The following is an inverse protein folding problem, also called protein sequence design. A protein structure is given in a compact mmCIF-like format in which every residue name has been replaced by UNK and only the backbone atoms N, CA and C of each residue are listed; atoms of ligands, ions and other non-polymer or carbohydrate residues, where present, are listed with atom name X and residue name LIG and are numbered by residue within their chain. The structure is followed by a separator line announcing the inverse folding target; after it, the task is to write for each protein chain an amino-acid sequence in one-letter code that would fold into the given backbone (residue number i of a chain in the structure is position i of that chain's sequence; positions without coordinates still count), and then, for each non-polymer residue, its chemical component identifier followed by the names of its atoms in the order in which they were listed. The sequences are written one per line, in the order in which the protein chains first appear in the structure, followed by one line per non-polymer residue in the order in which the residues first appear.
data_IF_415116528562
#
_entry.id   IF_415116528562
#
_cell.length_a   1.000
_cell.length_b   1.000
_cell.length_c   1.000
_cell.angle_alpha   90.00
_cell.angle_beta   90.00
_cell.angle_gamma   90.00
#
_symmetry.space_group_name_H-M   'P 1'
#
loop_
_entity.id
_entity.type
_entity.pdbx_description
1 polymer ?
#
# COMPACT_ATOMS: atom_id res chain seq x y z
N UNK A 1 -23.52 2.36 2.19
CA UNK A 1 -25.30 3.33 1.94
C UNK A 1 -26.31 2.71 2.57
N UNK A 2 -26.32 0.95 3.05
CA UNK A 2 -27.49 0.33 3.60
C UNK A 2 -28.01 0.62 5.26
N UNK A 3 -26.92 1.20 6.10
CA UNK A 3 -27.18 0.81 7.11
C UNK A 3 -27.89 2.42 7.90
N UNK A 4 -28.94 2.02 8.73
CA UNK A 4 -30.06 3.02 9.13
C UNK A 4 -29.55 4.03 10.05
N UNK A 5 -28.17 3.60 10.87
CA UNK A 5 -27.43 4.65 11.91
C UNK A 5 -26.23 5.23 11.89
N UNK A 6 -26.09 4.96 10.14
CA UNK A 6 -25.01 5.84 9.65
C UNK A 6 -25.16 7.03 8.94
N UNK A 7 -24.87 8.15 8.69
CA UNK A 7 -25.52 9.40 7.88
C UNK A 7 -24.05 9.38 6.74
N UNK A 8 -24.73 9.31 5.93
CA UNK A 8 -24.17 9.59 4.40
C UNK A 8 -24.05 10.90 4.13
N UNK A 9 -23.06 11.91 3.66
CA UNK A 9 -23.18 12.91 2.88
C UNK A 9 -22.36 12.69 1.56
N UNK A 10 -23.11 12.54 0.39
CA UNK A 10 -22.28 12.16 -0.89
C UNK A 10 -21.39 13.81 -1.32
N UNK A 11 -21.50 14.55 -0.85
CA UNK A 11 -20.88 16.12 -0.82
C UNK A 11 -18.97 16.01 0.15
N UNK A 12 -19.49 15.00 0.78
CA UNK A 12 -18.18 15.28 1.59
C UNK A 12 -16.75 14.96 1.50
N UNK A 13 -15.92 15.59 1.38
CA UNK A 13 -14.62 16.02 0.85
C UNK A 13 -13.56 14.69 1.90
N UNK A 14 -14.05 14.72 2.92
CA UNK A 14 -13.73 13.74 4.00
C UNK A 14 -13.73 12.37 3.90
N UNK A 15 -12.90 11.46 4.14
CA UNK A 15 -13.11 9.48 4.26
C UNK A 15 -13.97 9.50 4.78
N UNK A 16 -14.96 8.91 4.79
CA UNK A 16 -15.99 8.34 5.66
C UNK A 16 -15.57 7.35 6.37
N UNK A 17 -15.89 7.33 7.94
CA UNK A 17 -15.97 6.72 8.78
C UNK A 17 -16.73 5.41 8.53
N UNK A 18 -15.19 4.09 8.73
CA UNK A 18 -15.04 3.41 8.26
C UNK A 18 -15.20 2.86 6.90
N UNK A 19 -15.23 3.47 5.81
CA UNK A 19 -14.48 3.23 4.48
C UNK A 19 -12.85 3.45 4.64
N UNK A 20 -12.23 2.65 3.61
CA UNK A 20 -11.10 2.89 3.72
C UNK A 20 -11.27 3.92 2.11
N UNK A 21 -10.83 5.18 2.34
CA UNK A 21 -10.06 5.49 1.56
C UNK A 21 -8.92 4.75 0.29
N UNK A 22 -8.82 5.09 -1.28
CA UNK A 22 -7.69 4.62 -1.86
C UNK A 22 -7.25 5.25 -2.61
N UNK A 23 -6.08 4.59 -3.21
CA UNK A 23 -4.88 5.91 -4.30
C UNK A 23 -4.81 4.48 -5.36
N UNK A 24 -5.05 5.29 -6.65
CA UNK A 24 -5.53 4.56 -8.14
C UNK A 24 -4.27 4.67 -8.37
N UNK A 25 -3.48 4.22 -9.16
CA UNK A 25 -2.53 4.41 -10.48
C UNK A 25 -2.68 3.91 -11.15
N UNK A 26 -2.64 4.23 -12.67
CA UNK A 26 -2.72 3.62 -13.91
C UNK A 26 -1.77 4.03 -14.89
N UNK A 27 -0.84 3.22 -15.15
CA UNK A 27 0.14 3.53 -16.19
C UNK A 27 -0.49 3.18 -17.56
N UNK A 28 -0.45 3.15 -18.52
CA UNK A 28 -1.11 2.74 -19.92
C UNK A 28 0.32 3.09 -20.46
N UNK A 29 0.52 1.28 -21.35
CA UNK A 29 1.97 1.07 -21.68
C UNK A 29 1.84 1.01 -23.34
N UNK A 30 0.44 0.54 -23.65
CA UNK A 30 0.70 0.57 -25.36
C UNK A 30 -1.00 -0.13 -24.92
N UNK A 31 -1.48 -0.17 -26.84
CA UNK A 31 -2.40 -0.52 -27.12
C UNK A 31 -2.29 -1.57 -28.31
N UNK A 32 -3.17 -2.70 -28.40
CA UNK A 32 -2.88 -3.63 -29.78
C UNK A 32 -4.06 -3.94 -30.83
N UNK A 33 -4.02 -3.89 -32.05
CA UNK A 33 -4.76 -3.71 -32.91
C UNK A 33 -6.17 -2.80 -32.77
N UNK A 34 -5.42 -1.58 -32.49
CA UNK A 34 -6.64 -0.60 -32.09
C UNK A 34 -7.43 0.03 -33.61
N UNK A 35 -7.01 -0.07 -34.72
CA UNK A 35 -7.44 0.36 -36.02
C UNK A 35 -6.61 -0.51 -37.33
N UNK A 36 -7.39 -0.33 -37.65
CA UNK A 36 -6.97 -0.99 -38.96
C UNK A 36 -6.34 -0.24 -40.01
N UNK A 37 -6.53 1.32 -39.95
CA UNK A 37 -5.71 1.76 -40.51
C UNK A 37 -4.48 2.85 -39.82
N UNK A 38 -4.33 3.20 -40.29
CA UNK A 38 -2.64 4.07 -40.24
C UNK A 38 -3.09 5.17 -39.12
N UNK A 39 -3.98 5.46 -38.38
CA UNK A 39 -4.40 6.47 -37.43
C UNK A 39 -3.54 6.55 -35.88
N UNK A 40 -3.68 7.84 -35.83
CA UNK A 40 -2.91 8.39 -34.30
C UNK A 40 -3.87 7.97 -33.27
N UNK A 41 -3.42 7.42 -32.27
CA UNK A 41 -4.32 7.32 -31.24
C UNK A 41 -3.65 7.42 -30.27
N UNK A 42 -4.88 8.11 -29.07
CA UNK A 42 -4.83 8.13 -27.46
C UNK A 42 -5.15 7.97 -26.59
N UNK A 43 -5.11 7.47 -25.75
CA UNK A 43 -5.71 6.96 -24.11
C UNK A 43 -6.76 7.93 -23.05
N UNK A 44 -7.75 7.87 -23.23
CA UNK A 44 -8.17 8.82 -22.10
C UNK A 44 -8.62 8.05 -20.53
N UNK A 45 -8.11 8.30 -19.30
CA UNK A 45 -8.62 7.27 -18.54
C UNK A 45 -9.19 8.38 -17.25
N UNK A 46 -10.19 8.01 -17.63
CA UNK A 46 -12.04 8.77 -16.37
C UNK A 46 -12.05 8.03 -15.36
N UNK A 47 -12.37 8.60 -14.21
CA UNK A 47 -12.85 8.09 -12.80
C UNK A 47 -14.10 8.64 -12.67
N UNK A 48 -14.91 7.71 -12.17
CA UNK A 48 -16.39 8.02 -11.98
C UNK A 48 -17.07 7.50 -10.22
N UNK A 49 -17.37 8.59 -10.23
CA UNK A 49 -18.35 8.05 -8.40
C UNK A 49 -19.06 9.18 -7.67
N UNK A 50 -18.19 9.33 -6.57
CA UNK A 50 -18.52 10.59 -5.88
C UNK A 50 -18.46 11.93 -6.61
N UNK A 51 -19.21 13.38 -6.10
CA UNK A 51 -18.70 14.21 -7.05
C UNK A 51 -17.13 14.24 -6.50
N UNK A 52 -16.48 13.90 -5.59
CA UNK A 52 -14.46 14.38 -5.02
C UNK A 52 -13.91 13.35 -5.70
N UNK A 53 -14.38 12.16 -6.45
CA UNK A 53 -13.82 11.41 -6.81
C UNK A 53 -14.24 10.93 -7.97
N UNK A 54 -14.91 12.18 -9.02
CA UNK A 54 -15.14 12.35 -10.16
C UNK A 54 -14.34 13.22 -10.98
N UNK A 55 -13.09 12.25 -11.57
CA UNK A 55 -11.88 13.10 -12.31
C UNK A 55 -12.71 12.79 -14.17
N UNK A 56 -12.35 13.78 -14.75
CA UNK A 56 -12.92 13.48 -16.06
C UNK A 56 -12.02 14.70 -17.12
N UNK A 57 -11.89 13.91 -18.40
CA UNK A 57 -10.67 14.33 -19.02
C UNK A 57 -9.28 14.93 -19.30
N UNK A 58 -9.03 14.83 -17.96
CA UNK A 58 -7.81 15.25 -16.75
C UNK A 58 -6.78 14.48 -17.47
N UNK A 59 -6.65 13.52 -17.63
CA UNK A 59 -5.70 12.47 -17.78
C UNK A 59 -6.16 11.65 -19.15
N UNK A 60 -4.68 12.17 -19.72
CA UNK A 60 -5.04 11.67 -21.81
C UNK A 60 -3.30 11.35 -21.92
N UNK A 61 -2.80 10.52 -22.16
CA UNK A 61 -1.43 10.14 -23.07
C UNK A 61 -1.09 11.30 -24.20
N UNK A 62 -0.62 11.52 -24.28
CA UNK A 62 0.02 11.76 -25.61
C UNK A 62 -0.38 10.98 -27.04
N UNK A 63 -0.88 11.64 -28.15
CA UNK A 63 -1.26 10.83 -29.61
C UNK A 63 0.09 10.01 -29.69
N UNK A 64 -0.35 8.87 -30.22
CA UNK A 64 0.72 8.32 -31.32
C UNK A 64 0.20 7.91 -32.53
N UNK A 65 0.99 9.21 -33.47
CA UNK A 65 0.63 9.32 -34.88
C UNK A 65 0.77 7.64 -35.61
N UNK A 66 0.01 7.88 -36.51
CA UNK A 66 0.44 6.73 -37.90
C UNK A 66 0.95 5.44 -37.46
N UNK A 67 0.08 4.92 -36.13
CA UNK A 67 0.12 3.51 -35.52
C UNK A 67 -0.65 3.52 -34.71
N UNK A 68 -1.92 2.38 -35.20
CA UNK A 68 -3.42 2.35 -35.12
C UNK A 68 -3.06 0.64 -34.46
N UNK A 69 -2.12 0.01 -35.39
CA UNK A 69 -1.48 -1.31 -34.74
C UNK A 69 -0.92 -2.03 -33.41
N UNK A 70 -0.16 -0.99 -33.20
CA UNK A 70 0.55 -1.41 -32.09
C UNK A 70 1.48 0.07 -31.43
N UNK A 71 0.72 0.94 -31.06
CA UNK A 71 1.19 2.01 -30.56
C UNK A 71 1.69 1.46 -29.02
N UNK A 72 2.68 2.81 -28.63
CA UNK A 72 3.05 3.07 -27.36
C UNK A 72 3.40 4.16 -26.52
N UNK A 73 2.83 4.19 -25.65
CA UNK A 73 2.53 5.64 -25.00
C UNK A 73 3.52 6.29 -24.43
N UNK A 74 4.49 6.05 -24.07
CA UNK A 74 5.68 6.43 -23.60
C UNK A 74 5.53 6.31 -21.67
N UNK A 75 6.81 6.61 -20.89
CA UNK A 75 6.40 6.45 -19.95
C UNK A 75 6.08 7.70 -18.71
N UNK A 76 5.27 8.69 -19.52
CA UNK A 76 4.72 9.73 -18.78
C UNK A 76 2.95 9.37 -18.98
N UNK A 77 2.47 8.46 -19.68
CA UNK A 77 1.63 7.65 -19.65
C UNK A 77 1.27 7.05 -17.98
N UNK A 78 1.10 7.71 -17.15
CA UNK A 78 0.78 7.45 -15.86
C UNK A 78 0.33 8.19 -15.37
N UNK A 79 -0.95 8.51 -14.32
CA UNK A 79 -2.41 8.69 -13.83
C UNK A 79 -2.55 8.34 -12.74
N UNK A 80 -2.43 8.96 -12.09
CA UNK A 80 -2.48 9.07 -10.18
C UNK A 80 -3.63 9.91 -9.71
N UNK A 81 -4.65 8.63 -9.06
CA UNK A 81 -5.69 9.36 -8.51
C UNK A 81 -5.42 9.23 -6.88
N UNK A 82 -5.12 10.55 -6.41
CA UNK A 82 -4.48 10.63 -5.36
C UNK A 82 -4.95 9.95 -4.21
N UNK A 83 -6.35 10.70 -4.44
CA UNK A 83 -7.92 10.42 -3.21
C UNK A 83 -8.76 10.10 -3.94
N UNK A 84 -9.60 8.48 -3.07
CA UNK A 84 -10.56 7.96 -3.78
C UNK A 84 -11.39 7.76 -2.55
N UNK A 85 -12.18 8.79 -2.33
CA UNK A 85 -12.99 8.81 -1.17
C UNK A 85 -14.08 7.65 -0.50
N UNK A 86 -14.51 7.44 -1.57
CA UNK A 86 -15.23 5.88 -1.64
C UNK A 86 -15.25 4.71 -2.98
N UNK A 87 -14.10 4.07 -3.06
CA UNK A 87 -13.78 2.88 -3.94
C UNK A 87 -14.52 2.00 -4.28
N UNK A 88 -15.53 1.66 -3.66
CA UNK A 88 -17.02 0.45 -3.70
C UNK A 88 -17.66 1.17 -5.36
N UNK A 89 -18.12 2.67 -4.52
CA UNK A 89 -18.77 3.28 -5.74
C UNK A 89 -18.25 4.05 -6.88
N UNK A 90 -17.12 3.71 -6.97
CA UNK A 90 -15.68 4.22 -8.22
C UNK A 90 -15.56 3.62 -9.26
N UNK A 91 -15.72 3.98 -10.38
CA UNK A 91 -15.55 3.38 -11.81
C UNK A 91 -14.60 3.99 -12.13
N UNK A 92 -13.31 3.13 -13.10
CA UNK A 92 -12.28 3.56 -13.57
C UNK A 92 -12.72 2.97 -15.67
N UNK A 93 -12.81 4.45 -16.43
CA UNK A 93 -13.11 4.13 -17.32
C UNK A 93 -11.87 4.45 -18.37
N UNK A 94 -11.39 3.50 -19.15
CA UNK A 94 -10.51 3.62 -19.86
C UNK A 94 -11.09 3.78 -21.96
N UNK A 95 -10.90 4.87 -22.17
CA UNK A 95 -11.44 5.25 -23.52
C UNK A 95 -10.28 5.36 -24.46
N UNK A 96 -9.92 4.40 -25.46
CA UNK A 96 -9.24 5.19 -26.81
C UNK A 96 -9.77 5.55 -27.91
N UNK A 97 -9.68 6.70 -28.27
CA UNK A 97 -9.34 7.69 -29.43
C UNK A 97 -8.55 7.87 -30.62
N UNK A 98 -9.32 7.93 -31.85
CA UNK A 98 -8.59 8.35 -32.74
C UNK A 98 -7.85 9.88 -32.80
N UNK A 99 -6.87 9.95 -33.09
CA UNK A 99 -6.03 11.50 -33.01
C UNK A 99 -7.25 12.49 -34.27
N UNK A 100 -8.62 12.00 -34.83
CA UNK A 100 -9.51 12.73 -35.46
C UNK A 100 -11.06 12.78 -34.17
N UNK A 101 -10.25 12.25 -32.78
CA UNK A 101 -11.49 12.45 -31.74
C UNK A 101 -12.57 11.58 -31.71
N UNK A 102 -12.38 10.31 -32.80
CA UNK A 102 -13.28 9.72 -32.73
C UNK A 102 -13.16 8.16 -31.89
N UNK A 103 -14.20 8.06 -31.05
CA UNK A 103 -14.07 6.89 -29.98
C UNK A 103 -13.85 5.55 -31.02
N UNK A 104 -12.72 4.87 -30.77
CA UNK A 104 -12.17 3.56 -31.11
C UNK A 104 -12.95 2.08 -30.49
N UNK A 105 -12.96 2.37 -29.25
CA UNK A 105 -13.53 1.35 -27.88
C UNK A 105 -13.32 2.41 -26.27
N UNK A 106 -14.02 1.40 -25.27
CA UNK A 106 -13.94 2.17 -24.06
C UNK A 106 -13.93 0.89 -23.15
N UNK A 107 -13.49 0.72 -22.38
CA UNK A 107 -13.91 0.09 -20.78
C UNK A 107 -13.98 0.17 -19.47
N UNK A 108 -15.52 0.21 -19.41
CA UNK A 108 -15.53 0.13 -17.59
C UNK A 108 -14.89 -0.48 -16.79
N UNK A 109 -14.37 -0.32 -15.62
CA UNK A 109 -13.99 -1.42 -14.68
C UNK A 109 -14.49 -0.72 -13.13
N UNK A 110 -15.05 -1.23 -12.69
CA UNK A 110 -15.37 -1.14 -11.07
C UNK A 110 -13.60 -0.97 -10.10
N UNK A 111 -13.93 0.17 -9.20
CA UNK A 111 -12.74 -0.34 -8.20
C UNK A 111 -12.26 -1.63 -7.32
N UNK A 112 -13.84 -1.40 -7.41
CA UNK A 112 -14.17 -2.99 -6.45
C UNK A 112 -14.22 -3.92 -7.15
N UNK A 113 -13.10 -5.16 -6.74
CA UNK A 113 -12.46 -6.13 -7.29
C UNK A 113 -11.42 -5.67 -8.27
N UNK A 114 -10.67 -4.75 -8.71
CA UNK A 114 -9.70 -4.47 -9.61
C UNK A 114 -8.89 -5.07 -8.90
N UNK A 115 -8.28 -6.01 -9.95
CA UNK A 115 -6.64 -6.19 -9.67
C UNK A 115 -5.54 -6.16 -9.82
N UNK A 116 -4.78 -5.74 -9.41
CA UNK A 116 -3.53 -4.40 -9.53
C UNK A 116 -2.71 -5.78 -10.35
N UNK A 117 -1.38 -4.80 -11.06
CA UNK A 117 -0.45 -5.18 -11.63
C UNK A 117 -0.99 -5.04 -13.38
N UNK A 118 0.45 -5.68 -14.18
CA UNK A 118 0.12 -5.53 -15.43
C UNK A 118 -0.94 -6.83 -15.97
N UNK A 119 -2.35 -5.44 -16.82
CA UNK A 119 -3.45 -6.11 -17.10
C UNK A 119 -3.64 -5.65 -18.60
N UNK A 120 -3.73 -7.10 -19.58
CA UNK A 120 -4.96 -6.18 -21.03
C UNK A 120 -6.06 -6.52 -20.67
N UNK A 121 -6.94 -5.21 -21.57
CA UNK A 121 -7.72 -4.21 -21.02
C UNK A 121 -8.53 -4.97 -22.79
N UNK A 122 -9.09 -5.92 -22.74
CA UNK A 122 -10.01 -5.94 -23.86
C UNK A 122 -11.62 -4.78 -23.89
N UNK A 123 -11.39 -3.61 -25.11
CA UNK A 123 -12.09 -2.77 -25.16
C UNK A 123 -13.42 -3.27 -25.49
N UNK A 124 -14.42 -2.71 -25.67
CA UNK A 124 -16.08 -2.70 -25.99
C UNK A 124 -16.35 -1.27 -26.77
N UNK A 125 -17.38 -1.37 -27.72
CA UNK A 125 -18.44 -0.21 -28.19
C UNK A 125 -18.75 0.60 -27.11
N UNK A 126 -19.30 1.67 -27.60
CA UNK A 126 -20.36 2.59 -26.53
C UNK A 126 -21.54 1.89 -26.18
N UNK A 127 -22.00 0.37 -26.60
CA UNK A 127 -23.01 0.06 -26.39
C UNK A 127 -22.40 -1.15 -25.54
N UNK A 128 -21.20 -1.28 -24.79
CA UNK A 128 -20.71 -2.09 -23.95
C UNK A 128 -20.36 -3.62 -24.76
N UNK A 129 -20.93 -4.05 -26.03
CA UNK A 129 -20.17 -4.84 -27.05
C UNK A 129 -19.19 -5.11 -26.72
N UNK A 130 -18.63 -6.50 -26.70
CA UNK A 130 -17.44 -7.07 -26.55
C UNK A 130 -16.18 -6.68 -28.00
N UNK A 131 -15.26 -5.79 -28.66
CA UNK A 131 -14.33 -5.86 -29.52
C UNK A 131 -13.60 -7.07 -29.49
N UNK A 132 -13.35 -7.64 -30.93
CA UNK A 132 -12.34 -8.62 -30.75
C UNK A 132 -10.94 -8.47 -30.79
N UNK A 133 -10.60 -7.41 -31.35
CA UNK A 133 -8.76 -7.16 -31.02
C UNK A 133 -8.43 -6.01 -30.29
N UNK A 134 -8.96 -4.94 -30.45
CA UNK A 134 -8.80 -4.20 -29.64
C UNK A 134 -8.84 -3.74 -28.29
N UNK A 135 -7.22 -3.89 -27.86
CA UNK A 135 -6.88 -4.46 -26.78
C UNK A 135 -5.99 -3.16 -26.09
N UNK A 136 -6.00 -2.78 -24.50
CA UNK A 136 -5.04 -1.95 -24.22
C UNK A 136 -3.72 -2.77 -23.26
N UNK A 137 -2.77 -2.64 -23.34
CA UNK A 137 -1.59 -3.20 -21.87
C UNK A 137 -1.14 -2.25 -20.92
N UNK A 138 -1.90 -2.33 -19.48
CA UNK A 138 -1.35 -1.50 -18.79
C UNK A 138 -1.10 -1.91 -17.07
N UNK A 139 -0.37 -1.01 -16.30
CA UNK A 139 -0.29 -1.54 -15.17
C UNK A 139 -1.13 -0.44 -13.91
N UNK A 140 -1.77 -1.04 -13.22
CA UNK A 140 -2.61 -0.68 -12.01
C UNK A 140 -2.57 -1.19 -10.84
N UNK A 141 -2.30 0.21 -10.14
CA UNK A 141 -1.58 0.00 -8.43
C UNK A 141 -3.27 0.93 -7.97
N UNK A 142 -2.94 -0.37 -7.17
CA UNK A 142 -4.30 0.03 -5.69
C UNK A 142 -3.67 0.44 -4.30
N UNK A 143 -3.46 1.02 -3.90
CA UNK A 143 -3.08 1.02 -2.69
C UNK A 143 -3.86 1.92 -1.68
N UNK A 144 -3.61 1.95 -0.09
CA UNK A 144 -4.34 2.48 0.56
C UNK A 144 -4.46 3.89 0.99
N UNK A 145 -5.28 4.93 0.64
CA UNK A 145 -5.06 6.58 0.75
C UNK A 145 -4.30 6.15 2.62
N UNK A 146 -3.06 7.09 2.44
CA UNK A 146 -2.84 7.35 3.42
C UNK A 146 -2.47 9.23 3.43
N UNK A 147 -2.90 9.71 4.58
CA UNK A 147 -2.93 11.28 4.54
C UNK A 147 -1.91 11.77 4.68
N UNK A 148 -0.95 12.62 4.13
CA UNK A 148 0.23 13.49 4.24
C UNK A 148 0.19 13.71 5.84
N UNK A 149 1.58 13.02 6.03
CA UNK A 149 2.45 13.12 7.93
C UNK A 149 1.64 12.31 8.34
N UNK A 150 1.05 10.70 8.18
CA UNK A 150 1.02 9.74 8.94
C UNK A 150 1.62 8.34 8.33
N UNK A 151 2.60 8.61 7.06
CA UNK A 151 2.72 8.29 6.51
C UNK A 151 3.87 6.93 7.69
N UNK A 152 4.61 7.47 8.59
CA UNK A 152 5.54 7.05 9.31
C UNK A 152 4.68 6.08 10.43
N UNK A 153 3.47 6.48 11.04
CA UNK A 153 2.59 5.55 11.48
C UNK A 153 2.06 4.50 11.15
N UNK A 154 1.68 4.78 9.80
CA UNK A 154 1.53 3.50 8.78
C UNK A 154 2.40 2.72 8.75
N UNK A 155 4.04 3.09 8.45
CA UNK A 155 4.96 2.06 8.11
C UNK A 155 4.98 1.50 9.62
N UNK A 156 4.85 2.39 10.46
CA UNK A 156 5.21 1.40 11.91
C UNK A 156 4.14 0.53 12.09
N UNK A 157 2.92 0.95 12.03
CA UNK A 157 1.64 -0.17 12.30
C UNK A 157 1.84 -1.22 11.27
N UNK A 158 2.51 -1.36 9.97
CA UNK A 158 2.64 -2.34 8.56
C UNK A 158 3.48 -3.22 8.96
N UNK A 159 4.83 -2.99 9.78
CA UNK A 159 5.70 -3.71 10.11
C UNK A 159 6.19 -3.44 11.42
N UNK A 160 5.74 -3.51 12.40
CA UNK A 160 5.65 -3.47 14.28
C UNK A 160 6.93 -4.30 14.28
N UNK A 161 7.87 -5.20 13.90
CA UNK A 161 9.19 -5.78 14.56
C UNK A 161 10.19 -5.14 13.62
N UNK A 162 10.05 -4.46 12.62
CA UNK A 162 11.04 -3.91 11.79
C UNK A 162 11.23 -2.53 12.06
N UNK A 163 9.60 -1.92 12.92
CA UNK A 163 9.89 -0.41 13.43
C UNK A 163 10.67 -0.80 15.30
N UNK A 164 10.57 -1.28 15.54
CA UNK A 164 11.33 -1.63 17.18
C UNK A 164 12.42 -2.22 16.52
N UNK A 165 12.86 -3.17 15.61
CA UNK A 165 14.47 -3.09 15.54
C UNK A 165 15.30 -2.02 15.01
N UNK A 166 14.76 -1.43 14.30
CA UNK A 166 15.24 -0.15 13.73
C UNK A 166 15.69 1.05 15.40
N UNK A 167 14.54 1.40 16.04
CA UNK A 167 14.90 1.91 17.15
C UNK A 167 15.72 1.24 18.22
N UNK A 168 15.75 0.19 18.10
CA UNK A 168 17.00 -1.02 19.04
C UNK A 168 18.31 -0.66 18.44
N UNK A 169 18.41 -0.38 16.86
CA UNK A 169 19.74 -0.14 16.43
C UNK A 169 19.97 1.05 16.36
N UNK A 170 19.12 2.21 16.36
CA UNK A 170 19.22 3.76 16.39
C UNK A 170 19.50 3.60 18.30
N UNK A 171 19.17 3.28 18.93
CA UNK A 171 19.59 3.27 20.12
C UNK A 171 21.18 2.68 20.53
N UNK A 172 21.01 1.60 20.02
CA UNK A 172 22.66 0.48 20.62
C UNK A 172 23.49 1.53 19.32
N UNK A 173 23.24 2.33 18.40
CA UNK A 173 24.25 3.33 17.79
C UNK A 173 24.49 4.34 18.66
N UNK A 174 23.74 5.09 19.20
CA UNK A 174 23.74 6.21 20.11
C UNK A 174 24.46 5.49 21.10
N UNK A 175 23.88 4.48 21.52
CA UNK A 175 25.28 4.22 22.89
C UNK A 175 26.63 4.04 22.87
N UNK A 176 26.70 3.21 21.61
CA UNK A 176 28.29 2.89 20.71
C UNK A 176 28.60 4.43 20.78
N UNK A 177 28.45 5.80 20.59
CA UNK A 177 28.98 6.72 20.51
C UNK A 177 29.04 7.64 21.90
N UNK A 178 29.12 7.01 23.03
CA UNK A 178 28.91 7.29 23.91
C UNK A 178 27.76 8.12 24.56
N UNK A 179 26.70 8.41 24.08
CA UNK A 179 25.53 9.19 24.40
C UNK A 179 24.84 8.66 25.84
N UNK A 180 24.89 8.58 27.23
CA UNK A 180 23.77 8.32 27.49
C UNK A 180 22.33 8.45 27.49
N UNK A 181 21.56 7.93 27.35
CA UNK A 181 20.27 8.24 27.52
C UNK A 181 19.53 9.43 28.06
N UNK A 182 20.53 9.81 29.52
CA UNK A 182 20.43 10.63 30.25
C UNK A 182 21.09 12.22 29.84
N UNK A 183 21.79 12.15 28.76
CA UNK A 183 22.48 13.41 28.21
C UNK A 183 21.62 13.70 27.19
N UNK A 184 20.19 13.68 26.77
CA UNK A 184 19.50 13.81 26.25
C UNK A 184 18.60 14.95 26.62
N UNK A 185 18.90 16.13 26.78
CA UNK A 185 18.17 17.03 27.54
C UNK A 185 17.20 17.54 26.12
N UNK A 186 15.82 17.13 26.49
CA UNK A 186 14.53 17.59 26.15
C UNK A 186 14.73 19.01 25.64
N UNK A 187 15.27 19.07 24.20
CA UNK A 187 15.29 20.02 22.76
C UNK A 187 13.83 20.85 23.34
N UNK A 188 13.48 21.98 23.54
CA UNK A 188 12.17 22.89 23.30
C UNK A 188 11.72 23.33 22.16
N UNK A 189 10.68 22.58 21.77
CA UNK A 189 10.53 22.84 20.82
C UNK A 189 9.77 23.97 20.50
N UNK A 190 10.53 25.62 19.92
CA UNK A 190 9.52 26.77 20.00
C UNK A 190 8.67 27.36 18.82
N UNK A 191 7.56 26.81 19.35
CA UNK A 191 6.44 27.35 18.76
C UNK A 191 6.38 28.44 19.52
N UNK A 192 6.52 29.62 18.29
CA UNK A 192 5.64 31.19 18.08
C UNK A 192 5.31 31.35 19.36
N UNK A 193 5.40 33.51 19.44
CA UNK A 193 4.81 34.36 19.62
C UNK A 193 5.54 35.26 20.80
N UNK A 194 5.88 36.75 20.43
CA UNK A 194 5.32 37.83 21.43
C UNK A 194 6.47 38.84 21.85
N UNK A 195 7.55 39.53 20.68
CA UNK A 195 7.00 41.12 20.89
C UNK A 195 8.41 41.01 22.16
N UNK A 196 9.61 41.33 22.08
CA UNK A 196 10.29 42.83 22.42
C UNK A 196 11.36 43.52 22.16
N UNK A 197 11.26 44.52 21.52
CA UNK A 197 12.18 45.68 20.61
C UNK A 197 13.61 45.81 21.71
N UNK A 198 15.11 45.84 20.94
CA UNK A 198 15.80 47.00 20.98
C UNK A 198 17.18 46.73 21.04
N UNK A 199 18.19 47.20 19.79
CA UNK A 199 19.76 47.68 19.68
C UNK A 199 20.49 46.96 19.83
N UNK A 200 21.40 47.13 18.84
CA UNK A 200 22.01 47.87 17.81
C UNK A 200 23.61 47.88 18.17
N UNK A 201 24.06 47.77 16.41
CA UNK A 201 25.46 47.68 16.27
C UNK A 201 26.55 46.63 16.79
N UNK A 202 27.66 46.64 15.53
CA UNK A 202 28.20 46.96 14.56
C UNK A 202 29.64 46.32 14.34
N UNK A 203 29.66 46.19 12.93
CA UNK A 203 31.42 45.97 12.13
C UNK A 203 32.25 44.75 12.97
N UNK A 204 32.48 43.67 11.88
CA UNK A 204 34.07 43.72 11.85
C UNK A 204 34.52 42.25 11.51
N UNK A 205 34.97 42.17 10.30
CA UNK A 205 36.32 40.92 9.32
C UNK A 205 36.44 39.65 10.26
N UNK A 206 37.08 38.95 9.20
CA UNK A 206 38.17 38.01 8.89
C UNK A 206 37.86 37.01 9.54
N UNK A 207 38.07 35.92 7.95
CA UNK A 207 38.60 34.37 7.91
C UNK A 207 39.01 33.19 8.33
N UNK A 208 38.13 31.97 8.24
CA UNK A 208 38.84 31.20 7.66
C UNK A 208 38.60 30.14 8.05
N UNK A 209 38.43 28.88 6.91
CA UNK A 209 38.33 27.65 6.39
C UNK A 209 37.32 26.62 7.33
N UNK A 210 37.21 25.84 5.86
CA UNK A 210 36.43 24.24 6.40
C UNK A 210 35.16 23.68 6.20
N UNK A 211 34.53 22.90 5.19
CA UNK A 211 34.17 21.39 4.77
C UNK A 211 33.14 21.48 5.68
N UNK A 212 32.44 21.16 4.62
CA UNK A 212 31.42 19.76 4.95
C UNK A 212 29.64 19.99 4.84
N UNK A 213 29.02 19.51 4.29
CA UNK A 213 27.52 19.51 4.19
C UNK A 213 27.14 18.44 5.10
N UNK A 214 25.47 18.97 5.44
CA UNK A 214 24.90 17.39 5.26
C UNK A 214 23.48 18.18 5.86
N UNK A 215 22.59 17.36 5.31
CA UNK A 215 20.82 17.25 5.08
C UNK A 215 20.41 17.22 6.47
N UNK A 216 19.45 18.14 6.96
CA UNK A 216 18.66 18.20 7.98
C UNK A 216 17.30 17.72 7.64
N UNK A 217 16.72 16.18 8.23
CA UNK A 217 15.71 15.70 8.69
C UNK A 217 15.07 16.11 9.94
N UNK A 218 14.18 16.60 10.14
CA UNK A 218 13.31 16.95 11.56
C UNK A 218 12.59 15.67 11.78
N UNK A 219 12.45 15.03 12.67
CA UNK A 219 11.44 14.27 13.62
C UNK A 219 11.08 14.54 14.60
N UNK A 220 10.08 14.79 14.76
CA UNK A 220 9.51 15.09 16.50
C UNK A 220 8.30 14.29 16.69
N UNK A 221 9.17 13.80 17.73
CA UNK A 221 7.86 13.03 18.70
C UNK A 221 7.20 14.11 19.36
N UNK A 222 5.58 13.57 19.51
CA UNK A 222 4.58 14.21 20.62
C UNK A 222 4.13 13.77 21.41
N UNK A 223 4.77 13.49 22.44
CA UNK A 223 3.84 12.62 23.90
C UNK A 223 3.22 13.55 24.41
N UNK A 224 1.55 13.40 24.29
CA UNK A 224 0.93 14.30 25.02
C UNK A 224 0.46 13.45 26.12
N UNK A 225 0.90 14.10 27.60
CA UNK A 225 0.07 13.88 28.84
C UNK A 225 -0.96 14.19 29.14
N UNK A 226 -2.29 14.19 28.71
CA UNK A 226 -3.61 14.77 29.30
C UNK A 226 -3.97 14.50 30.39
N UNK A 227 -4.31 15.10 31.43
CA UNK A 227 -4.77 14.29 32.91
C UNK A 227 -6.46 15.27 32.49
N UNK A 228 -7.33 14.91 32.96
CA UNK A 228 -8.41 15.91 33.63
C UNK A 228 -10.30 14.52 32.79
N UNK A 229 -10.70 14.18 33.72
CA UNK A 229 -11.55 14.47 34.36
C UNK A 229 -12.77 14.64 33.40
N UNK A 230 -13.81 14.06 33.82
CA UNK A 230 -15.35 14.63 33.38
C UNK A 230 -15.58 12.93 32.75
N UNK A 231 -16.07 12.35 34.07
CA UNK A 231 -17.82 12.44 34.45
C UNK A 231 -18.68 10.71 33.43
N UNK A 232 -18.48 9.86 34.47
CA UNK A 232 -20.60 9.82 34.40
C UNK A 232 -20.43 8.55 36.07
N UNK A 233 -20.93 8.80 37.00
CA UNK A 233 -21.71 7.74 37.97
C UNK A 233 -23.21 8.37 37.73
N UNK A 234 -24.16 7.28 37.46
CA UNK A 234 -25.11 7.73 38.07
C UNK A 234 -25.35 7.02 39.49
N UNK A 235 -25.70 7.55 40.31
CA UNK A 235 -26.91 7.17 41.13
C UNK A 235 -26.60 6.11 42.16
N UNK A 236 -26.21 5.84 43.50
CA UNK A 236 -26.80 5.82 45.02
C UNK A 236 -27.26 4.76 45.48
N UNK A 237 -26.92 4.52 46.41
CA UNK A 237 -27.35 4.05 47.51
C UNK A 237 -26.17 3.96 48.89
N UNK A 238 -26.35 4.65 49.42
CA UNK A 238 -26.20 4.72 51.33
C UNK A 238 -26.12 3.29 52.30
N UNK A 239 -25.23 3.31 53.02
CA UNK A 239 -25.57 2.91 54.73
C UNK A 239 -24.17 2.53 55.23
N UNK A 240 -23.48 2.86 56.19
CA UNK A 240 -22.57 2.46 56.98
C UNK A 240 -22.22 0.91 57.61
N UNK A 241 -21.07 0.77 57.66
CA UNK A 241 -20.69 0.14 59.32
C UNK A 241 -19.37 0.15 59.32
N UNK A 242 -18.47 0.17 60.16
CA UNK A 242 -17.00 0.14 60.58
C UNK A 242 -16.65 -0.82 60.06
N UNK A 243 -15.12 -0.70 60.20
CA UNK A 243 -13.90 -1.46 60.37
C UNK A 243 -13.85 -2.73 60.60
N UNK A 244 -13.39 -4.13 59.80
CA UNK A 244 -12.45 -4.57 60.11
C UNK A 244 -11.27 -5.43 59.12
N UNK A 245 -10.05 -5.51 59.35
CA UNK A 245 -9.29 -5.95 58.23
C UNK A 245 -9.44 -7.27 57.97
N UNK A 246 -9.60 -7.73 56.71
CA UNK A 246 -9.13 -9.05 56.08
C UNK A 246 -8.34 -8.61 54.94
N UNK A 247 -7.29 -9.60 55.01
CA UNK A 247 -5.79 -9.79 53.90
C UNK A 247 -6.57 -9.94 52.74
N UNK A 248 -6.98 -9.74 51.68
CA UNK A 248 -6.91 -9.97 50.39
C UNK A 248 -5.75 -10.87 49.89
N UNK A 249 -6.00 -12.11 49.36
CA UNK A 249 -5.36 -13.11 48.96
C UNK A 249 -4.48 -12.23 47.87
N UNK A 250 -3.54 -11.95 48.11
CA UNK A 250 -2.34 -11.11 47.03
C UNK A 250 -2.25 -12.59 46.08
N UNK A 251 -2.51 -12.35 44.87
CA UNK A 251 -2.26 -13.55 44.06
C UNK A 251 -1.05 -12.76 43.00
N UNK A 252 0.20 -13.75 42.99
CA UNK A 252 1.29 -13.21 42.74
C UNK A 252 1.30 -13.13 41.37
N UNK A 253 1.28 -11.95 40.35
CA UNK A 253 1.27 -11.85 38.94
C UNK A 253 1.55 -13.30 38.38
N UNK A 254 1.29 -13.82 37.71
CA UNK A 254 1.18 -14.79 36.72
C UNK A 254 2.45 -14.01 35.30
N UNK A 255 3.77 -14.27 35.96
CA UNK A 255 4.71 -14.16 35.22
C UNK A 255 4.98 -15.30 34.22
N UNK A 256 5.66 -14.65 32.97
CA UNK A 256 6.12 -15.48 31.18
C UNK A 256 6.94 -17.01 32.14
N UNK A 257 7.60 -16.78 32.90
CA UNK A 257 8.33 -18.13 33.15
C UNK A 257 7.83 -19.03 34.39
N UNK A 258 6.19 -18.69 35.02
CA UNK A 258 5.64 -19.36 35.46
C UNK A 258 4.48 -20.31 34.95
N UNK A 259 4.29 -19.31 33.74
CA UNK A 259 3.46 -20.23 32.50
C UNK A 259 4.14 -21.24 31.37
N UNK A 260 5.89 -21.25 31.47
CA UNK A 260 6.49 -21.83 30.74
C UNK A 260 6.55 -23.26 31.37
N UNK A 261 7.16 -23.45 32.24
CA UNK A 261 7.00 -24.21 33.10
C UNK A 261 5.20 -25.04 33.88
N UNK A 262 4.26 -24.65 33.45
CA UNK A 262 2.69 -25.34 33.68
C UNK A 262 2.87 -26.66 32.55
N UNK A 263 2.38 -27.89 32.83
CA UNK A 263 2.66 -29.09 32.40
C UNK A 263 1.67 -28.93 31.04
N UNK A 264 0.54 -28.46 31.11
CA UNK A 264 0.01 -27.96 29.75
C UNK A 264 0.60 -27.24 28.34
N UNK A 265 1.47 -26.01 29.04
CA UNK A 265 1.88 -25.53 28.07
C UNK A 265 3.11 -26.05 27.43
N UNK A 266 3.93 -27.22 28.10
CA UNK A 266 5.30 -28.15 28.11
C UNK A 266 4.37 -29.41 26.81
N UNK A 267 3.35 -29.66 27.07
CA UNK A 267 2.51 -30.40 26.32
C UNK A 267 1.88 -29.85 24.96
N UNK A 268 1.32 -28.42 24.89
CA UNK A 268 1.11 -27.96 23.85
C UNK A 268 2.36 -27.45 22.78
N UNK A 269 3.36 -26.82 23.24
CA UNK A 269 5.09 -26.87 23.01
C UNK A 269 5.13 -28.41 21.69
N UNK A 270 5.08 -29.24 23.03
CA UNK A 270 5.31 -30.83 22.00
C UNK A 270 4.32 -31.27 21.27
N UNK A 271 2.95 -30.79 21.07
CA UNK A 271 2.26 -31.26 20.38
C UNK A 271 2.25 -30.11 18.87
N UNK A 272 2.35 -28.89 19.04
CA UNK A 272 2.84 -27.95 17.99
C UNK A 272 4.69 -28.42 17.21
N UNK A 273 5.21 -29.10 18.23
CA UNK A 273 6.70 -29.44 17.47
C UNK A 273 6.07 -30.44 16.69
N UNK A 274 5.28 -32.01 17.00
CA UNK A 274 4.78 -32.97 16.27
C UNK A 274 3.98 -32.27 15.26
N UNK A 275 3.75 -31.53 14.96
CA UNK A 275 2.37 -30.80 14.03
C UNK A 275 3.29 -30.30 12.77
N UNK A 276 4.64 -29.51 13.30
CA UNK A 276 5.26 -28.82 12.43
C UNK A 276 6.03 -29.94 11.53
N UNK A 277 6.40 -30.88 12.20
CA UNK A 277 7.36 -32.29 11.62
C UNK A 277 6.47 -32.88 10.90
N UNK A 278 5.05 -32.73 10.65
CA UNK A 278 4.56 -33.68 10.59
C UNK A 278 3.82 -32.66 8.74
N UNK A 279 4.05 -31.11 9.27
CA UNK A 279 3.73 -30.22 8.22
C UNK A 279 5.21 -30.19 7.08
N UNK A 280 6.20 -30.09 7.47
CA UNK A 280 7.49 -30.34 6.88
C UNK A 280 7.54 -31.88 6.49
N UNK A 281 7.40 -32.84 6.77
CA UNK A 281 7.37 -34.05 5.97
C UNK A 281 6.58 -34.46 4.96
N UNK A 282 4.93 -33.89 4.54
CA UNK A 282 3.89 -33.07 3.78
C UNK A 282 4.91 -32.41 2.69
N UNK A 283 5.10 -31.24 3.10
CA UNK A 283 6.01 -30.24 2.46
C UNK A 283 6.37 -30.88 0.98
N UNK A 284 7.86 -31.89 2.12
CA UNK A 284 8.62 -32.47 1.33
C UNK A 284 8.33 -33.50 0.33
N UNK A 285 7.17 -34.51 0.98
CA UNK A 285 6.79 -34.89 0.06
C UNK A 285 5.85 -34.43 -1.28
N UNK A 286 5.50 -33.21 -0.88
CA UNK A 286 4.84 -32.64 -2.06
C UNK A 286 5.65 -31.74 -3.26
N UNK A 287 6.48 -31.56 -2.57
CA UNK A 287 8.06 -31.14 -3.36
C UNK A 287 8.59 -31.88 -4.30
N UNK A 288 8.70 -33.26 -3.83
CA UNK A 288 9.42 -34.54 -4.41
C UNK A 288 8.30 -34.76 -5.60
N UNK A 289 7.01 -35.25 -5.61
CA UNK A 289 6.38 -35.40 -6.32
C UNK A 289 5.72 -34.12 -7.31
N UNK A 290 6.37 -32.73 -7.31
CA UNK A 290 6.38 -31.85 -7.98
C UNK A 290 7.52 -31.65 -9.07
N UNK A 291 8.41 -31.90 -8.41
CA UNK A 291 9.76 -32.20 -8.86
C UNK A 291 9.77 -33.44 -10.16
N UNK A 292 9.24 -34.61 -9.79
CA UNK A 292 9.34 -35.49 -10.47
C UNK A 292 8.15 -35.29 -11.61
N UNK A 293 6.98 -34.70 -11.41
CA UNK A 293 5.96 -34.13 -12.42
C UNK A 293 7.23 -32.88 -13.56
N UNK A 294 7.45 -31.71 -13.19
CA UNK A 294 8.45 -31.37 -13.38
C UNK A 294 9.13 -31.59 -14.61
N UNK A 295 9.73 -32.63 -14.04
CA UNK A 295 11.32 -33.56 -15.03
C UNK A 295 10.37 -34.48 -15.89
N UNK A 296 9.42 -34.89 -15.97
CA UNK A 296 8.52 -35.61 -16.84
C UNK A 296 8.12 -34.84 -18.01
N UNK A 297 7.68 -33.64 -17.50
CA UNK A 297 7.26 -33.09 -18.94
C UNK A 297 8.40 -32.22 -19.36
N UNK A 298 9.17 -32.05 -18.73
CA UNK A 298 10.60 -31.34 -19.41
C UNK A 298 11.07 -32.64 -20.40
N UNK A 299 11.06 -33.91 -19.68
CA UNK A 299 11.47 -34.53 -20.70
C UNK A 299 10.41 -34.66 -21.90
N UNK A 300 9.28 -34.70 -21.96
CA UNK A 300 7.83 -34.99 -23.07
C UNK A 300 8.40 -33.96 -24.13
N UNK A 301 8.40 -32.81 -23.40
CA UNK A 301 9.06 -31.41 -24.57
C UNK A 301 10.24 -31.33 -25.04
N UNK A 302 11.59 -31.80 -24.44
CA UNK A 302 12.60 -32.32 -25.38
C UNK A 302 12.22 -33.34 -26.55
N UNK A 303 11.97 -34.20 -25.88
CA UNK A 303 11.37 -35.52 -26.82
C UNK A 303 10.56 -34.77 -28.48
N UNK A 304 9.68 -34.01 -27.74
CA UNK A 304 8.79 -33.19 -29.17
C UNK A 304 9.68 -32.78 -29.42
N UNK A 305 10.48 -31.24 -29.10
CA UNK A 305 11.16 -30.87 -29.85
C UNK A 305 12.37 -31.36 -30.75
N UNK A 306 12.77 -32.36 -30.26
CA UNK A 306 13.63 -32.99 -30.78
C UNK A 306 13.15 -33.94 -32.48
N UNK A 307 11.88 -34.59 -31.70
CA UNK A 307 11.07 -35.00 -33.07
C UNK A 307 10.76 -33.83 -33.96
N UNK A 308 10.01 -32.73 -33.62
CA UNK A 308 9.56 -31.18 -34.54
C UNK A 308 11.15 -31.42 -35.15
N UNK A 309 12.62 -31.28 -34.97
CA UNK A 309 13.49 -30.41 -35.60
C UNK A 309 13.90 -31.76 -36.41
N UNK A 310 13.82 -32.96 -36.55
CA UNK A 310 13.89 -34.12 -37.42
C UNK A 310 12.93 -33.86 -38.35
N UNK A 311 11.56 -33.41 -38.10
CA UNK A 311 10.48 -33.62 -39.73
C UNK A 311 11.13 -32.10 -40.18
N UNK A 312 11.38 -30.82 -39.65
CA UNK A 312 11.47 -30.06 -40.42
C UNK A 312 13.17 -30.29 -41.21
N UNK A 313 14.09 -31.26 -40.47
CA UNK A 313 14.85 -31.57 -41.36
C UNK A 313 14.84 -32.13 -42.52
N UNK A 314 13.83 -33.17 -42.33
CA UNK A 314 13.30 -34.00 -43.38
C UNK A 314 12.47 -33.40 -44.79
N UNK A 315 11.61 -31.98 -44.32
CA UNK A 315 11.13 -31.32 -45.19
C UNK A 315 12.01 -30.43 -45.83
N UNK A 316 12.82 -30.05 -45.58
CA UNK A 316 14.09 -28.98 -46.04
C UNK A 316 14.97 -29.62 -46.96
N UNK A 317 15.00 -31.16 -46.90
CA UNK A 317 15.80 -31.71 -47.96
C UNK A 317 15.20 -32.54 -49.35
N UNK A 318 13.54 -31.91 -49.23
CA UNK A 318 13.17 -32.83 -50.40
C UNK A 318 12.48 -31.39 -51.34
#
# INVERSE_FOLDING_TARGET
MRRPERQFDPFSESPMDGVIAATCEVKIISGQFLSDRKVGTYVEVDMYGLPTDTIRKEFRTRVVPNNGLNPVYGDDAVFVFRKVVLPDLAVLRFAVYEDTGKLIGQRVLPLDGLQAGYRHISLRTEGNFPLSLPTLFCQVSLTTYVPEGLNDLVDALSDPRAFLSKEEQRMKQLASMGIDSSEIADVPSTGGGGNARRVGGGAGGGSSSGLGGTSGQLSGSIMSNISGSGETSNVSSNSTKKDEKKDDPKFDPISISLLQTDKMYQKLIKKQAKELEILQKRQEKDAVTMLRNHTIITDKLNTSHAKERSSTKRSVNK
#
